data_IF_430496888456
#
_entry.id   IF_430496888456
#
_cell.length_a   1.000
_cell.length_b   1.000
_cell.length_c   1.000
_cell.angle_alpha   90.00
_cell.angle_beta   90.00
_cell.angle_gamma   90.00
#
_symmetry.space_group_name_H-M   'P 1'
#
loop_
_entity.id
_entity.type
_entity.pdbx_description
1 polymer ?
#
# COMPACT_ATOMS: atom_id res chain seq x y z
N UNK A 1 -24.00 -10.26 -1.50
CA UNK A 1 -23.03 -9.66 -2.54
C UNK A 1 -21.56 -10.12 -2.51
N UNK A 2 -21.40 -10.91 -1.56
CA UNK A 2 -20.00 -11.71 -2.08
C UNK A 2 -19.74 -12.71 -3.38
N UNK A 3 -21.23 -12.81 -3.70
CA UNK A 3 -21.73 -13.82 -4.78
C UNK A 3 -21.08 -13.21 -6.13
N UNK A 4 -21.51 -11.89 -6.39
CA UNK A 4 -21.42 -11.52 -7.39
C UNK A 4 -19.74 -10.76 -7.71
N UNK A 5 -18.77 -10.46 -7.15
CA UNK A 5 -17.73 -10.35 -7.11
C UNK A 5 -16.95 -11.85 -7.42
N UNK A 6 -17.45 -12.96 -7.02
CA UNK A 6 -16.60 -14.33 -7.28
C UNK A 6 -16.78 -14.63 -8.83
N UNK A 7 -18.16 -14.12 -9.59
CA UNK A 7 -18.46 -14.76 -10.87
C UNK A 7 -17.40 -13.92 -11.97
N UNK A 8 -16.53 -12.38 -11.25
CA UNK A 8 -16.02 -12.26 -12.38
C UNK A 8 -14.72 -12.62 -12.62
N UNK A 9 -14.34 -13.04 -11.34
CA UNK A 9 -12.81 -14.14 -11.78
C UNK A 9 -12.94 -15.14 -12.05
N UNK A 10 -12.55 -15.40 -13.06
CA UNK A 10 -12.79 -16.88 -13.89
C UNK A 10 -11.93 -17.73 -13.25
N UNK A 11 -11.65 -18.88 -13.42
CA UNK A 11 -10.85 -20.19 -12.73
C UNK A 11 -9.57 -19.50 -13.57
N UNK A 12 -9.65 -19.12 -14.72
CA UNK A 12 -8.34 -18.92 -15.48
C UNK A 12 -7.78 -18.11 -14.88
N UNK A 13 -8.23 -16.83 -13.98
CA UNK A 13 -7.37 -15.78 -13.49
C UNK A 13 -6.85 -16.20 -12.24
N UNK A 14 -6.66 -17.52 -11.81
CA UNK A 14 -6.49 -17.94 -10.53
C UNK A 14 -5.77 -18.95 -10.49
N UNK A 15 -5.73 -19.50 -11.58
CA UNK A 15 -4.95 -20.92 -12.08
C UNK A 15 -3.40 -20.18 -12.29
N UNK A 16 -3.03 -18.52 -12.39
CA UNK A 16 -1.33 -17.93 -11.83
C UNK A 16 -1.50 -17.38 -11.24
N UNK A 17 -1.44 -17.82 -10.07
CA UNK A 17 -1.51 -17.55 -8.67
C UNK A 17 -0.11 -18.43 -8.63
N UNK A 18 1.15 -17.98 -8.87
CA UNK A 18 2.58 -18.63 -8.44
C UNK A 18 3.41 -17.76 -8.07
N UNK A 19 4.47 -18.38 -6.95
CA UNK A 19 5.33 -17.79 -6.72
C UNK A 19 6.64 -17.29 -7.80
N UNK A 20 6.61 -18.21 -8.83
CA UNK A 20 7.16 -18.18 -9.79
C UNK A 20 7.37 -16.56 -10.56
N UNK A 21 5.53 -16.51 -10.89
CA UNK A 21 5.32 -15.68 -11.62
C UNK A 21 5.30 -14.01 -11.04
N UNK A 22 5.20 -14.08 -9.34
CA UNK A 22 5.49 -13.32 -8.45
C UNK A 22 7.02 -12.97 -8.67
N UNK A 23 7.64 -13.22 -8.72
CA UNK A 23 9.33 -13.20 -8.83
C UNK A 23 10.06 -13.27 -10.08
N UNK A 24 9.36 -13.39 -11.27
CA UNK A 24 9.64 -12.59 -12.69
C UNK A 24 9.39 -11.52 -12.46
N UNK A 25 7.67 -10.81 -12.07
CA UNK A 25 7.53 -9.57 -11.88
C UNK A 25 8.59 -8.39 -11.00
N UNK A 26 9.18 -9.05 -10.58
CA UNK A 26 9.92 -8.61 -9.35
C UNK A 26 11.15 -8.64 -9.57
N UNK A 27 11.94 -9.27 -10.32
CA UNK A 27 13.17 -9.25 -11.18
C UNK A 27 12.70 -8.24 -12.96
N UNK A 28 11.66 -7.92 -12.85
CA UNK A 28 11.02 -6.76 -14.48
C UNK A 28 11.24 -5.44 -13.55
N UNK A 29 11.13 -5.25 -11.94
CA UNK A 29 11.24 -4.16 -11.63
C UNK A 29 12.85 -3.25 -12.30
N UNK A 30 12.97 -2.03 -11.84
CA UNK A 30 14.53 -1.33 -12.03
C UNK A 30 15.00 -1.99 -10.38
N UNK A 31 16.52 -1.87 -10.53
CA UNK A 31 16.88 -2.41 -9.58
C UNK A 31 16.46 -1.82 -8.35
N UNK A 32 16.84 -0.42 -8.12
CA UNK A 32 16.11 0.48 -7.04
C UNK A 32 14.97 0.11 -6.53
N UNK A 33 13.86 -0.14 -7.52
CA UNK A 33 12.53 -0.76 -6.92
C UNK A 33 12.31 -2.02 -5.96
N UNK A 34 13.61 -2.62 -6.27
CA UNK A 34 13.31 -3.91 -5.42
C UNK A 34 13.76 -3.86 -4.29
N UNK A 35 12.47 -4.56 -3.57
CA UNK A 35 12.67 -4.35 -2.07
C UNK A 35 13.96 -5.60 -1.79
N UNK A 36 14.94 -5.02 -0.82
CA UNK A 36 15.58 -6.25 -0.39
C UNK A 36 15.57 -7.32 -0.39
N UNK A 37 14.03 -8.10 0.69
CA UNK A 37 13.84 -9.45 0.49
C UNK A 37 12.48 -8.90 0.21
N UNK A 38 11.92 -10.44 -0.46
CA UNK A 38 10.09 -10.65 -0.47
C UNK A 38 9.48 -10.65 0.93
N UNK A 39 8.26 -9.66 1.12
CA UNK A 39 7.61 -9.84 2.45
C UNK A 39 7.33 -11.21 2.14
N UNK A 40 6.92 -12.20 2.91
CA UNK A 40 6.35 -13.19 3.00
C UNK A 40 5.49 -13.44 3.45
N UNK A 41 4.85 -12.65 4.54
CA UNK A 41 3.65 -12.77 5.47
C UNK A 41 3.11 -11.23 5.16
N UNK A 42 2.14 -11.01 4.44
CA UNK A 42 1.38 -9.87 4.44
C UNK A 42 -0.05 -9.66 4.96
N UNK A 43 -0.26 -10.63 5.94
CA UNK A 43 -1.62 -10.43 7.15
C UNK A 43 -1.56 -9.20 7.75
N UNK A 44 -0.40 -8.92 8.48
CA UNK A 44 -0.56 -8.09 9.31
C UNK A 44 -0.81 -6.76 8.59
N UNK A 45 -0.30 -6.84 7.37
CA UNK A 45 -0.72 -5.02 6.02
C UNK A 45 -2.15 -5.19 5.96
N UNK A 46 -2.55 -6.80 5.23
CA UNK A 46 -3.54 -6.45 4.47
C UNK A 46 -4.44 -7.52 5.29
N UNK A 47 -5.24 -7.17 6.49
CA UNK A 47 -5.61 -8.28 6.68
C UNK A 47 -6.91 -8.66 6.55
N UNK A 48 -7.81 -7.88 5.62
CA UNK A 48 -9.20 -7.71 5.14
C UNK A 48 -8.99 -8.71 3.99
N UNK A 49 -7.46 -8.29 2.88
CA UNK A 49 -7.28 -9.14 1.95
C UNK A 49 -7.14 -10.74 1.73
N UNK A 50 -5.87 -10.82 3.12
CA UNK A 50 -5.76 -12.08 3.18
C UNK A 50 -6.77 -12.80 4.38
N UNK A 51 -7.69 -12.33 4.92
CA UNK A 51 -9.27 -13.28 5.15
C UNK A 51 -9.64 -13.70 3.93
N UNK A 52 -10.06 -12.77 3.60
CA UNK A 52 -11.09 -12.74 1.62
C UNK A 52 -10.01 -14.30 1.01
N UNK A 53 -8.70 -14.14 0.87
CA UNK A 53 -7.81 -15.07 0.45
C UNK A 53 -8.09 -16.35 0.70
N UNK A 54 -8.16 -16.22 2.33
CA UNK A 54 -8.39 -17.84 2.85
C UNK A 54 -9.57 -18.30 2.58
N UNK A 55 -10.78 -17.22 2.87
CA UNK A 55 -12.41 -17.73 2.32
C UNK A 55 -12.32 -18.49 1.30
N UNK A 56 -11.73 -18.09 -0.09
CA UNK A 56 -11.80 -18.11 -1.34
C UNK A 56 -10.39 -19.31 -1.55
N UNK A 57 -9.69 -19.44 -0.96
CA UNK A 57 -8.90 -21.11 -0.84
C UNK A 57 -9.61 -22.33 -0.20
N UNK A 58 -10.06 -22.01 0.62
CA UNK A 58 -11.07 -22.76 1.28
C UNK A 58 -12.31 -23.67 0.83
N UNK A 59 -12.93 -22.63 -0.24
CA UNK A 59 -13.77 -23.12 -1.17
C UNK A 59 -13.52 -23.13 -2.67
N UNK A 60 -12.74 -22.20 -3.76
CA UNK A 60 -12.14 -22.12 -4.74
C UNK A 60 -11.03 -22.75 -5.14
N UNK A 61 -9.90 -22.76 -4.52
CA UNK A 61 -7.91 -21.99 -4.87
C UNK A 61 -7.41 -23.22 -3.84
N UNK A 62 -7.89 -24.82 -3.82
CA UNK A 62 -7.29 -25.57 -3.28
C UNK A 62 -5.67 -25.33 -3.49
N UNK A 63 -4.92 -25.22 -2.44
CA UNK A 63 -3.13 -25.44 -2.19
C UNK A 63 -2.70 -23.97 -2.60
N UNK A 64 -3.90 -22.89 -2.95
CA UNK A 64 -2.94 -22.00 -3.27
C UNK A 64 -2.58 -20.94 -2.02
N UNK A 65 -1.42 -20.08 -2.36
CA UNK A 65 -0.82 -19.91 -1.11
C UNK A 65 -1.36 -18.16 -0.90
N UNK A 66 -2.03 -18.35 0.61
CA UNK A 66 -2.89 -16.63 0.77
C UNK A 66 -2.32 -15.81 1.10
N UNK A 67 -0.78 -15.54 0.75
CA UNK A 67 0.02 -14.54 1.00
C UNK A 67 -0.23 -13.64 -0.85
N UNK A 68 0.09 -14.96 -1.41
CA UNK A 68 -0.19 -14.56 -3.07
C UNK A 68 -1.57 -13.78 -3.49
N UNK A 69 -2.37 -14.72 -3.01
CA UNK A 69 -4.01 -14.52 -3.23
C UNK A 69 -4.33 -13.31 -3.11
N UNK A 70 -3.50 -13.00 -1.20
CA UNK A 70 -3.71 -11.61 -0.83
C UNK A 70 -3.48 -10.64 -1.81
N UNK A 71 -2.06 -10.68 -2.45
CA UNK A 71 -1.43 -9.59 -2.97
C UNK A 71 -2.35 -9.26 -4.41
N UNK A 72 -2.75 -10.31 -5.04
CA UNK A 72 -3.66 -10.39 -6.11
C UNK A 72 -4.77 -9.25 -5.63
N UNK A 73 -5.76 -9.68 -4.57
CA UNK A 73 -6.61 -8.37 -4.13
C UNK A 73 -6.43 -7.26 -4.07
N UNK A 74 -4.67 -6.91 -3.68
CA UNK A 74 -4.26 -5.44 -2.91
C UNK A 74 -3.82 -5.10 -4.30
N UNK A 75 -3.29 -5.54 -5.46
CA UNK A 75 -3.23 -5.28 -6.69
C UNK A 75 -4.57 -4.81 -7.85
N UNK A 76 -5.72 -5.05 -7.57
CA UNK A 76 -7.23 -4.92 -7.48
C UNK A 76 -7.08 -3.44 -6.97
N UNK A 77 -6.64 -2.92 -6.07
CA UNK A 77 -6.68 -1.56 -5.60
C UNK A 77 -5.95 -0.43 -6.18
N UNK A 78 -5.09 -0.88 -6.47
CA UNK A 78 -3.96 0.38 -7.86
C UNK A 78 -4.65 -0.16 -9.35
N UNK A 79 -4.53 0.85 -9.65
CA UNK A 79 -5.14 1.36 -11.04
C UNK A 79 -4.13 1.20 -11.81
N UNK A 80 -4.59 -0.04 -12.89
CA UNK A 80 -3.59 -0.79 -13.91
C UNK A 80 -2.59 -1.63 -12.88
N UNK A 81 -2.68 -2.14 -11.43
CA UNK A 81 -1.76 -2.74 -10.79
C UNK A 81 -1.61 -4.19 -11.02
N UNK A 82 -0.31 -4.53 -10.97
CA UNK A 82 -0.11 -5.80 -10.85
C UNK A 82 0.67 -6.49 -9.02
N UNK A 83 0.87 -7.72 -9.23
CA UNK A 83 0.84 -8.06 -7.90
C UNK A 83 2.51 -7.73 -7.38
N UNK A 84 2.85 -7.51 -8.23
CA UNK A 84 4.60 -6.69 -7.92
C UNK A 84 4.41 -5.05 -7.30
N UNK A 85 3.22 -4.50 -7.56
CA UNK A 85 3.10 -3.36 -6.93
C UNK A 85 2.36 -3.48 -5.54
N UNK A 86 1.39 -4.34 -5.61
CA UNK A 86 1.00 -5.15 -4.64
C UNK A 86 2.05 -5.63 -3.30
N UNK A 87 2.94 -5.89 -3.80
CA UNK A 87 4.44 -6.10 -2.97
C UNK A 87 5.40 -5.01 -2.61
N UNK A 88 5.43 -4.32 -3.74
CA UNK A 88 6.14 -3.09 -3.14
C UNK A 88 4.88 -1.83 -2.34
N UNK A 89 4.29 -2.36 -2.05
CA UNK A 89 3.02 -1.76 -0.74
C UNK A 89 3.44 -2.24 0.20
N UNK A 90 3.41 -3.74 0.52
CA UNK A 90 3.71 -4.18 1.55
C UNK A 90 5.29 -3.88 2.23
N UNK A 91 5.67 -3.90 1.21
CA UNK A 91 7.72 -3.54 1.66
C UNK A 91 7.40 -1.87 2.25
N UNK A 92 6.47 -0.81 1.33
CA UNK A 92 6.93 0.20 1.89
C UNK A 92 6.11 0.43 3.81
N UNK A 93 5.10 -0.07 4.04
CA UNK A 93 4.46 -0.16 5.05
C UNK A 93 5.29 -0.66 5.86
N UNK A 94 6.14 -1.86 5.42
CA UNK A 94 6.90 -2.32 6.39
C UNK A 94 7.75 -1.56 7.00
N UNK A 95 8.62 -0.92 5.97
CA UNK A 95 9.60 0.22 5.86
C UNK A 95 9.14 1.08 7.11
N UNK A 96 7.93 1.51 6.86
CA UNK A 96 7.06 2.89 7.82
C UNK A 96 6.95 2.86 8.39
N UNK A 97 6.28 1.34 9.09
CA UNK A 97 5.95 1.04 10.57
C UNK A 97 7.42 0.61 11.32
N UNK A 98 8.63 0.73 10.74
CA UNK A 98 9.86 0.63 11.61
C UNK A 98 10.07 1.65 12.14
N UNK A 99 10.05 2.90 11.11
CA UNK A 99 9.68 4.13 11.44
C UNK A 99 9.22 5.17 12.13
N UNK A 100 7.78 4.65 12.28
CA UNK A 100 6.95 4.91 13.11
C UNK A 100 6.75 4.84 14.50
N UNK A 101 6.63 6.03 14.72
CA UNK A 101 5.93 5.56 16.88
C UNK A 101 4.98 4.88 16.47
N UNK A 102 4.79 3.96 17.67
CA UNK A 102 4.19 2.65 17.85
C UNK A 102 2.52 3.24 18.03
N UNK A 103 2.53 4.35 18.47
CA UNK A 103 1.20 4.98 19.17
C UNK A 103 0.66 5.53 17.53
N UNK A 104 1.02 5.77 16.34
CA UNK A 104 0.36 5.83 15.17
C UNK A 104 -1.05 4.77 14.46
N UNK A 105 -0.79 3.86 15.27
CA UNK A 105 -1.47 2.61 15.16
C UNK A 105 -2.40 2.68 13.42
N UNK A 106 -3.37 1.66 13.60
CA UNK A 106 -3.87 0.91 11.90
C UNK A 106 -4.45 1.91 11.61
N UNK A 107 -5.08 3.29 12.29
CA UNK A 107 -5.81 4.24 11.72
C UNK A 107 -4.69 4.96 10.73
N UNK A 108 -4.11 5.37 10.68
CA UNK A 108 -2.83 5.81 10.06
C UNK A 108 -2.32 5.21 8.97
N UNK A 109 -1.87 3.76 9.10
CA UNK A 109 -1.80 2.95 8.06
C UNK A 109 -2.80 3.01 7.34
N UNK A 110 -3.78 3.07 7.77
CA UNK A 110 -4.74 3.16 6.57
C UNK A 110 -4.88 4.22 5.33
N UNK A 111 -4.54 5.34 6.44
CA UNK A 111 -4.12 6.73 5.19
C UNK A 111 -2.54 6.40 4.56
N UNK A 112 -1.80 5.94 5.10
CA UNK A 112 -0.46 5.24 4.44
C UNK A 112 -1.31 4.22 3.26
N UNK A 113 -1.66 3.38 3.38
CA UNK A 113 -2.06 2.35 2.25
C UNK A 113 -2.66 3.11 0.99
N UNK A 114 -3.66 4.38 1.50
CA UNK A 114 -4.41 5.30 0.46
C UNK A 114 -3.08 5.95 -0.37
N UNK A 115 -2.07 6.95 0.26
CA UNK A 115 -1.41 6.91 -0.52
C UNK A 115 -0.33 6.53 -1.27
N UNK A 116 0.29 4.98 -0.90
CA UNK A 116 0.38 4.24 -1.63
C UNK A 116 -0.39 3.92 -3.08
N UNK A 117 -1.54 3.34 -2.61
CA UNK A 117 -2.30 3.28 -3.51
C UNK A 117 -2.70 3.95 -4.81
N UNK A 118 -2.25 5.40 -4.20
CA UNK A 118 -1.99 6.56 -5.23
C UNK A 118 -1.11 6.77 -6.35
N UNK A 119 -0.03 6.78 -5.31
CA UNK A 119 1.27 6.54 -5.40
C UNK A 119 2.38 5.85 -6.95
N UNK A 120 1.55 4.45 -6.70
CA UNK A 120 2.04 3.30 -7.63
C UNK A 120 0.91 3.23 -8.46
N UNK A 121 -0.30 3.67 -9.07
CA UNK A 121 -1.23 3.95 -9.49
C UNK A 121 -0.66 5.31 -10.25
N UNK A 122 -0.05 6.06 -10.06
CA UNK A 122 0.39 7.31 -10.79
C UNK A 122 -0.73 8.03 -10.84
N UNK A 123 -1.61 8.09 -9.57
CA UNK A 123 -2.60 8.78 -9.21
C UNK A 123 -2.36 10.09 -8.08
N UNK A 124 -1.58 10.49 -7.81
CA UNK A 124 -1.05 11.68 -6.85
C UNK A 124 -2.05 12.55 -6.90
N UNK A 125 -2.37 13.04 -5.66
CA UNK A 125 -3.05 14.31 -5.06
C UNK A 125 -2.05 15.11 -5.75
N UNK A 126 -2.93 16.67 -6.31
CA UNK A 126 -1.88 17.76 -7.29
C UNK A 126 -2.71 18.80 -6.72
N UNK A 127 -3.69 18.67 -6.59
CA UNK A 127 -4.76 19.98 -6.16
C UNK A 127 -5.85 20.00 -4.96
N UNK A 128 -5.57 21.00 -4.29
CA UNK A 128 -6.61 21.59 -2.78
C UNK A 128 -6.52 21.29 -1.60
N UNK A 129 -4.86 21.41 -1.48
CA UNK A 129 -4.44 20.99 0.26
C UNK A 129 -3.68 22.56 0.28
N UNK A 130 -3.39 23.20 -0.62
CA UNK A 130 -2.59 24.40 -0.54
C UNK A 130 -2.82 25.32 0.71
N UNK A 131 -4.04 25.57 1.23
CA UNK A 131 -5.16 26.27 2.23
C UNK A 131 -4.78 25.59 3.72
N UNK A 132 -4.74 24.15 3.36
CA UNK A 132 -4.64 23.40 4.78
C UNK A 132 -2.66 23.09 4.69
N UNK A 133 -2.15 23.05 3.82
CA UNK A 133 -0.83 23.10 4.08
C UNK A 133 -0.15 24.50 4.80
N UNK A 134 -0.62 25.70 4.42
CA UNK A 134 -0.23 26.42 5.56
C UNK A 134 -0.93 26.84 6.63
N UNK A 135 -2.05 25.82 7.44
CA UNK A 135 -2.87 25.85 8.76
C UNK A 135 -1.81 24.87 9.47
N UNK A 136 -1.23 23.69 8.34
CA UNK A 136 -0.54 22.61 9.39
C UNK A 136 0.76 23.07 9.64
N UNK A 137 1.51 23.67 8.24
CA UNK A 137 3.04 24.35 8.90
C UNK A 137 2.81 25.74 9.89
N UNK A 138 1.85 26.31 9.88
CA UNK A 138 1.53 27.05 11.56
C UNK A 138 1.82 26.48 12.81
N UNK A 139 0.32 25.24 13.09
CA UNK A 139 -0.58 25.29 13.68
C UNK A 139 -0.09 23.34 14.31
N UNK A 140 0.52 22.82 13.33
CA UNK A 140 0.95 21.28 13.61
C UNK A 140 2.25 21.01 12.63
N UNK A 141 3.55 21.63 13.17
CA UNK A 141 4.83 21.25 12.52
C UNK A 141 5.64 20.37 12.35
N UNK A 142 5.25 19.14 13.50
CA UNK A 142 5.58 18.04 13.88
C UNK A 142 4.70 16.69 13.09
N UNK A 143 3.58 16.65 12.83
CA UNK A 143 3.07 16.37 12.07
C UNK A 143 3.05 16.78 10.47
N UNK A 144 3.76 17.82 10.16
CA UNK A 144 4.07 18.57 8.67
C UNK A 144 5.34 17.52 8.95
N UNK A 145 6.45 17.51 9.21
CA UNK A 145 7.46 16.79 9.37
C UNK A 145 7.52 15.18 9.23
N UNK A 146 6.29 14.74 9.90
CA UNK A 146 5.73 13.24 9.67
C UNK A 146 5.35 12.83 8.56
N UNK A 147 4.66 13.80 7.61
CA UNK A 147 4.13 13.68 5.99
C UNK A 147 5.15 13.94 5.09
N UNK A 148 5.90 14.47 5.59
CA UNK A 148 7.41 15.12 4.53
C UNK A 148 8.35 13.24 4.80
N UNK A 149 8.59 13.12 6.23
CA UNK A 149 9.72 12.09 6.17
C UNK A 149 9.10 10.48 5.40
N UNK A 150 7.67 10.28 5.46
CA UNK A 150 7.23 9.18 4.80
C UNK A 150 7.02 9.38 3.30
N UNK A 151 6.76 10.72 3.02
CA UNK A 151 6.67 11.09 1.19
C UNK A 151 8.60 10.98 0.70
N UNK A 152 9.13 11.45 1.56
CA UNK A 152 10.88 11.35 0.90
C UNK A 152 11.11 10.05 1.24
N UNK A 153 10.72 9.21 2.43
CA UNK A 153 11.47 7.84 2.50
C UNK A 153 10.47 7.01 1.21
N UNK A 154 8.97 7.06 0.50
CA UNK A 154 8.71 6.46 0.00
C UNK A 154 9.51 7.10 -2.03
N UNK A 155 9.49 8.53 -1.83
CA UNK A 155 10.26 9.18 -2.92
C UNK A 155 11.58 8.44 -3.18
N UNK A 156 12.53 8.03 -2.18
CA UNK A 156 13.56 7.54 -2.57
C UNK A 156 13.48 6.18 -2.38
N UNK A 157 12.67 5.41 -2.38
CA UNK A 157 12.60 3.69 -2.57
C UNK A 157 11.68 3.30 -3.64
N UNK A 158 11.08 4.36 -4.30
CA UNK A 158 10.52 3.70 -5.59
C UNK A 158 10.81 4.82 -6.52
N UNK A 159 11.86 5.87 -6.44
CA UNK A 159 12.19 6.46 -7.09
C UNK A 159 10.98 7.42 -8.23
N UNK A 160 10.46 8.36 -7.15
CA UNK A 160 9.49 9.07 -7.91
C UNK A 160 9.51 10.31 -7.25
N UNK A 161 8.63 11.33 -7.92
CA UNK A 161 8.48 12.50 -7.16
C UNK A 161 7.30 12.37 -6.53
N UNK A 162 7.03 12.92 -5.25
CA UNK A 162 5.89 12.89 -4.62
C UNK A 162 5.33 14.29 -4.15
N UNK A 163 3.65 14.58 -4.26
CA UNK A 163 3.45 16.07 -4.46
C UNK A 163 3.13 16.60 -2.91
N UNK A 164 3.30 17.78 -3.19
CA UNK A 164 2.82 18.30 -1.73
C UNK A 164 1.89 18.00 -1.33
N UNK A 165 0.69 18.00 -2.24
CA UNK A 165 -0.53 17.35 -1.44
C UNK A 165 -0.86 16.28 -0.91
N UNK A 166 0.33 15.17 -1.47
CA UNK A 166 0.35 14.10 -0.84
C UNK A 166 1.03 14.03 0.70
N UNK A 167 2.20 14.79 0.44
CA UNK A 167 2.74 15.62 2.14
C UNK A 167 1.79 15.96 2.83
N UNK A 168 0.84 16.85 2.34
CA UNK A 168 -0.27 18.07 3.31
C UNK A 168 -1.44 16.49 4.02
N UNK A 169 -1.93 15.72 3.03
CA UNK A 169 -2.36 14.74 3.08
C UNK A 169 -2.53 13.81 4.14
N UNK A 170 -0.80 13.42 4.29
CA UNK A 170 -0.14 12.41 5.37
C UNK A 170 -0.32 12.86 6.64
N UNK A 171 0.33 14.09 6.52
CA UNK A 171 0.55 14.94 7.92
C UNK A 171 -0.90 15.64 8.61
N UNK A 172 -1.93 15.80 7.48
CA UNK A 172 -3.52 16.32 7.93
C UNK A 172 -3.85 14.41 8.59
N UNK A 173 -3.51 13.81 8.64
CA UNK A 173 -4.17 12.29 9.31
C UNK A 173 -2.88 11.91 10.28
N UNK A 174 -1.52 12.36 10.51
CA UNK A 174 -0.46 12.75 11.65
C UNK A 174 -1.19 13.66 12.53
N UNK A 175 -1.53 14.45 12.26
CA UNK A 175 -1.90 15.33 13.57
C UNK A 175 -3.77 15.49 14.16
N UNK A 176 -4.27 14.87 13.18
CA UNK A 176 -5.26 14.03 14.41
C UNK A 176 -4.91 13.06 15.09
N UNK A 177 -3.84 12.45 15.75
CA UNK A 177 -3.35 11.58 16.13
C UNK A 177 -2.28 12.14 17.26
N UNK A 178 -2.00 12.98 16.85
CA UNK A 178 -0.82 13.84 17.21
C UNK A 178 -1.51 14.64 18.77
N UNK A 179 -2.46 15.21 18.05
CA UNK A 179 -3.63 16.23 19.38
C UNK A 179 -4.45 15.53 20.30
N UNK A 180 -4.08 13.95 20.16
CA UNK A 180 -4.30 12.98 21.56
C UNK A 180 -3.80 12.54 22.46
#
# INVERSE_FOLDING_TARGET
>A
MMDALLTELNRSDLDFIDASALAHQLQALPQKRRPAAPIRDVSSWFPTEYRVAQRLIAHHLRNADPNLVALHLVAASVVGGTVADAHLMAAELDHITRLLPVQMGMKFLTHVRLFLTRVLGGQQLDTGLSAVRASLMANHPEAMRVGRNIARLVADDLGVDITEDEETFLALHAARLLDH
#
